data_IF_753186777610
#
_entry.id   IF_753186777610
#
_cell.length_a   1.000
_cell.length_b   1.000
_cell.length_c   1.000
_cell.angle_alpha   90.00
_cell.angle_beta   90.00
_cell.angle_gamma   90.00
#
_symmetry.space_group_name_H-M   'P 1'
#
loop_
_entity.id
_entity.type
_entity.pdbx_description
1 polymer ?
#
# COMPACT_ATOMS: atom_id res chain seq x y z
N UNK A 1 15.46 -16.64 -3.22
CA UNK A 1 16.19 -15.64 -2.52
C UNK A 1 16.58 -15.53 -1.36
N UNK A 2 17.47 -14.81 -0.89
CA UNK A 2 17.43 -14.32 0.33
C UNK A 2 16.76 -13.07 0.80
N UNK A 3 16.12 -13.12 1.95
CA UNK A 3 15.80 -11.77 2.52
C UNK A 3 16.43 -11.34 3.32
N UNK A 4 17.00 -10.16 3.79
CA UNK A 4 17.65 -9.83 5.04
C UNK A 4 16.51 -8.66 5.98
N UNK A 5 15.65 -8.14 5.60
CA UNK A 5 14.78 -7.91 6.14
C UNK A 5 13.41 -7.20 5.42
N UNK A 6 12.14 -7.79 6.63
CA UNK A 6 10.31 -7.87 6.29
C UNK A 6 10.40 -6.55 6.74
N UNK A 7 10.15 -5.03 6.03
CA UNK A 7 9.31 -4.10 6.18
C UNK A 7 8.00 -3.78 6.18
N UNK A 8 7.27 -3.30 7.51
CA UNK A 8 6.22 -2.80 7.35
C UNK A 8 5.94 -1.76 6.81
N UNK A 9 5.86 -0.64 5.70
CA UNK A 9 5.83 0.59 4.95
C UNK A 9 5.00 0.91 5.26
N UNK A 10 4.42 2.56 6.40
CA UNK A 10 2.70 2.58 5.90
C UNK A 10 2.37 3.60 5.84
N UNK A 11 1.50 4.48 5.52
CA UNK A 11 0.47 5.59 6.02
C UNK A 11 -0.76 5.17 6.29
N UNK A 12 -0.95 5.92 7.50
CA UNK A 12 -2.32 5.29 7.78
C UNK A 12 -3.13 5.87 9.17
N UNK A 13 -3.61 7.26 8.70
CA UNK A 13 -4.34 7.90 9.66
C UNK A 13 -5.83 7.44 10.59
N UNK A 14 -5.84 6.43 10.10
CA UNK A 14 -7.11 5.44 11.22
C UNK A 14 -6.88 4.05 11.61
N UNK A 15 -5.18 3.97 11.55
CA UNK A 15 -4.61 2.24 11.74
C UNK A 15 -5.20 1.41 10.86
N UNK A 16 -5.92 1.76 9.79
CA UNK A 16 -6.88 0.19 9.27
C UNK A 16 -5.73 0.28 8.23
N UNK A 17 -4.39 0.33 7.87
CA UNK A 17 -3.85 0.27 6.54
C UNK A 17 -2.70 -0.25 8.10
N UNK A 18 -2.32 0.40 8.86
CA UNK A 18 -1.42 -0.13 9.61
C UNK A 18 -1.14 -1.90 9.65
N UNK A 19 -2.12 -2.04 10.61
CA UNK A 19 -3.17 -3.60 10.50
C UNK A 19 -2.84 -4.25 9.88
N UNK A 20 -3.26 -3.88 8.40
CA UNK A 20 -3.19 -5.13 7.22
C UNK A 20 -1.71 -5.16 6.56
N UNK A 21 -0.68 -4.09 6.64
CA UNK A 21 0.63 -3.63 6.22
C UNK A 21 1.43 -4.60 7.63
N UNK A 22 1.22 -4.58 8.36
CA UNK A 22 1.75 -5.61 9.66
C UNK A 22 1.84 -6.48 9.63
N UNK A 23 0.35 -7.01 9.31
CA UNK A 23 0.25 -8.69 9.82
C UNK A 23 0.63 -9.33 8.83
N UNK A 24 1.07 -8.61 7.54
CA UNK A 24 1.49 -9.18 6.06
C UNK A 24 2.88 -9.63 6.45
N UNK A 25 3.75 -7.88 6.61
CA UNK A 25 4.80 -8.23 6.84
C UNK A 25 5.29 -8.72 8.56
N UNK A 26 4.65 -9.23 9.28
CA UNK A 26 4.94 -9.98 10.44
C UNK A 26 4.90 -11.21 9.79
N UNK A 27 4.11 -11.79 9.15
CA UNK A 27 4.21 -13.46 8.49
C UNK A 27 4.91 -13.99 7.47
N UNK A 28 5.61 -12.28 6.77
CA UNK A 28 6.62 -12.93 5.84
C UNK A 28 7.70 -12.87 6.73
N UNK A 29 7.77 -12.04 7.81
CA UNK A 29 9.01 -12.08 8.67
C UNK A 29 9.40 -13.33 9.31
N UNK A 30 8.45 -13.94 9.66
CA UNK A 30 8.18 -15.43 10.30
C UNK A 30 8.58 -16.54 8.99
N UNK A 31 8.13 -16.91 8.49
CA UNK A 31 8.17 -17.74 7.22
C UNK A 31 9.47 -17.48 6.46
N UNK A 32 10.04 -16.66 6.22
CA UNK A 32 11.55 -15.89 5.77
C UNK A 32 12.79 -16.01 7.05
N UNK A 33 12.07 -15.69 8.28
CA UNK A 33 13.11 -15.76 9.45
C UNK A 33 14.25 -15.06 9.12
N UNK A 34 13.83 -14.01 9.02
CA UNK A 34 14.51 -12.82 8.80
C UNK A 34 13.61 -11.35 10.00
N UNK A 35 14.00 -10.65 10.50
CA UNK A 35 13.90 -9.28 11.16
C UNK A 35 13.00 -8.49 10.61
N UNK A 36 11.75 -8.18 11.27
CA UNK A 36 10.83 -7.06 11.07
C UNK A 36 10.84 -5.62 11.12
N UNK A 37 11.16 -4.96 10.57
CA UNK A 37 10.87 -3.73 10.89
C UNK A 37 10.10 -2.36 9.89
N UNK A 38 9.58 -1.45 10.68
CA UNK A 38 8.60 -0.63 10.74
C UNK A 38 9.01 0.67 10.22
N UNK A 39 8.36 1.57 9.13
CA UNK A 39 8.48 2.81 8.70
C UNK A 39 7.46 3.36 8.27
N UNK A 40 6.66 3.58 9.87
CA UNK A 40 5.62 4.58 9.84
C UNK A 40 5.77 6.07 9.28
N UNK A 41 5.52 6.34 7.85
CA UNK A 41 5.49 7.74 7.43
C UNK A 41 3.78 8.53 7.40
N UNK A 42 3.15 7.85 8.24
CA UNK A 42 2.37 9.12 8.83
C UNK A 42 2.26 10.71 8.98
N UNK A 43 3.01 10.62 9.77
CA UNK A 43 3.42 12.03 10.39
C UNK A 43 4.36 13.00 9.46
N UNK A 44 4.00 14.11 9.34
CA UNK A 44 4.52 15.45 8.18
C UNK A 44 6.05 14.87 8.73
N UNK A 45 6.78 15.14 9.66
CA UNK A 45 7.60 15.31 9.97
C UNK A 45 9.23 14.30 9.45
N UNK A 46 8.63 12.61 9.23
CA UNK A 46 9.09 11.60 9.05
C UNK A 46 9.33 11.62 7.78
N UNK A 47 8.30 12.48 6.81
CA UNK A 47 8.26 13.06 5.28
C UNK A 47 8.88 13.67 4.86
N UNK A 48 10.01 14.42 5.41
CA UNK A 48 10.88 15.78 5.55
C UNK A 48 12.17 14.65 4.58
N UNK A 49 12.85 13.76 4.87
CA UNK A 49 13.99 13.24 4.12
C UNK A 49 13.25 11.53 3.28
N UNK A 50 13.54 11.36 1.68
CA UNK A 50 13.66 10.32 1.23
C UNK A 50 13.83 9.29 2.02
N UNK A 51 12.95 7.78 2.42
CA UNK A 51 13.90 6.87 2.77
C UNK A 51 13.91 6.06 1.51
N UNK A 52 15.35 5.45 1.81
CA UNK A 52 16.01 4.50 1.20
C UNK A 52 16.25 3.29 1.97
N UNK A 53 15.54 1.84 0.69
CA UNK A 53 15.46 0.59 1.10
C UNK A 53 16.88 0.19 0.30
N UNK A 54 17.15 -1.38 0.70
CA UNK A 54 18.08 -1.91 -0.39
C UNK A 54 17.85 -3.38 -0.82
N UNK A 55 18.42 -3.90 -1.55
CA UNK A 55 18.70 -5.00 -2.19
C UNK A 55 18.26 -6.00 -0.83
N UNK A 56 17.88 -7.11 -1.29
CA UNK A 56 17.46 -7.71 0.19
C UNK A 56 16.79 -7.63 1.08
N UNK A 57 15.67 -6.11 0.77
CA UNK A 57 14.58 -5.65 1.97
C UNK A 57 13.80 -6.50 0.85
N UNK A 58 12.83 -6.80 2.02
CA UNK A 58 11.28 -6.99 1.28
C UNK A 58 10.34 -5.97 1.91
N UNK A 59 9.57 -5.15 1.45
CA UNK A 59 8.81 -3.93 1.91
C UNK A 59 7.07 -4.49 1.15
N UNK A 60 6.64 -4.65 2.54
CA UNK A 60 4.97 -4.32 2.23
C UNK A 60 5.01 -2.76 2.58
N UNK A 61 4.66 -2.33 1.21
CA UNK A 61 4.48 -0.89 1.06
C UNK A 61 3.04 -0.54 1.21
N UNK A 62 2.36 -0.14 2.16
CA UNK A 62 1.03 0.71 2.27
C UNK A 62 0.17 2.08 2.54
N UNK A 63 -0.70 2.21 1.40
CA UNK A 63 -1.25 3.43 1.67
C UNK A 63 -2.54 3.15 1.43
N UNK A 64 -3.35 4.06 2.17
CA UNK A 64 -4.98 4.27 2.09
C UNK A 64 -5.60 5.19 0.78
N UNK A 65 -7.02 4.34 -0.37
CA UNK A 65 -7.17 5.07 -1.17
C UNK A 65 -8.20 6.31 -0.89
N UNK A 66 -7.60 7.54 -1.46
CA UNK A 66 -8.29 8.94 -1.71
C UNK A 66 -8.90 9.16 -3.16
N UNK A 67 -9.76 9.17 -3.30
CA UNK A 67 -10.79 9.33 -4.22
C UNK A 67 -9.78 8.49 -5.83
N UNK A 68 -10.23 7.42 -5.44
CA UNK A 68 -9.86 6.63 -6.75
C UNK A 68 -8.44 6.21 -7.10
N UNK A 69 -7.27 6.59 -5.87
CA UNK A 69 -5.90 7.13 -6.32
C UNK A 69 -5.15 6.82 -4.80
N UNK A 70 -3.70 6.75 -4.99
CA UNK A 70 -2.83 6.90 -3.78
C UNK A 70 -2.94 8.35 -3.31
N UNK A 71 -3.09 8.79 -1.95
CA UNK A 71 -4.13 10.21 -1.70
C UNK A 71 -2.55 11.63 -2.36
N UNK A 72 -3.19 12.04 -2.85
CA UNK A 72 -2.41 13.44 -3.39
C UNK A 72 -1.52 14.18 -2.84
N UNK A 73 -1.49 13.78 -1.25
CA UNK A 73 -1.00 14.78 -0.07
C UNK A 73 0.49 13.75 0.03
N UNK A 74 0.56 12.76 -0.25
CA UNK A 74 1.72 11.72 -0.48
C UNK A 74 2.57 11.23 -1.92
N UNK A 75 1.88 11.19 -2.65
CA UNK A 75 2.42 10.61 -4.12
C UNK A 75 3.30 11.27 -3.94
N UNK A 76 3.94 12.56 -4.13
CA UNK A 76 5.10 13.02 -4.16
C UNK A 76 5.99 12.48 -3.47
N UNK A 77 6.06 12.48 -2.14
CA UNK A 77 6.67 11.29 -1.09
C UNK A 77 6.86 9.89 -1.71
N UNK A 78 5.69 9.27 -1.87
CA UNK A 78 5.96 7.77 -2.23
C UNK A 78 6.77 7.69 -3.51
N UNK A 79 6.88 8.82 -4.38
CA UNK A 79 7.92 9.28 -5.37
C UNK A 79 9.11 9.65 -5.32
N UNK A 80 9.43 9.69 -3.99
CA UNK A 80 10.85 10.14 -3.58
C UNK A 80 11.27 8.50 -3.26
N UNK A 81 10.74 7.88 -2.11
CA UNK A 81 11.23 6.74 -1.63
C UNK A 81 11.86 6.05 -2.75
N UNK A 82 13.21 5.19 -2.43
CA UNK A 82 14.12 4.57 -2.95
C UNK A 82 13.99 3.24 -2.68
N UNK A 83 14.05 2.21 -3.65
CA UNK A 83 13.88 1.17 -3.56
C UNK A 83 14.95 0.55 -3.58
N UNK A 84 16.20 0.33 -4.47
CA UNK A 84 17.34 0.14 -4.08
C UNK A 84 17.38 -1.66 -4.98
N UNK A 85 16.58 -1.53 -5.73
CA UNK A 85 16.59 -2.95 -5.98
C UNK A 85 15.74 -4.01 -4.85
N UNK A 86 15.10 -3.46 -3.91
CA UNK A 86 14.28 -4.38 -2.89
C UNK A 86 13.25 -5.05 -3.78
N UNK A 87 12.56 -6.06 -3.20
CA UNK A 87 11.63 -6.51 -3.41
C UNK A 87 9.88 -5.86 -2.44
N UNK A 88 9.20 -5.28 -3.33
CA UNK A 88 7.55 -4.83 -2.87
C UNK A 88 6.78 -5.46 -2.68
N UNK A 89 5.73 -5.30 -1.86
CA UNK A 89 4.32 -5.79 -1.91
C UNK A 89 3.31 -4.53 -1.69
N UNK A 90 2.65 -3.40 -2.83
CA UNK A 90 2.27 -2.50 -2.84
C UNK A 90 0.88 -3.08 -2.39
N UNK A 91 0.30 -2.50 -1.69
CA UNK A 91 -0.61 -2.32 -0.94
C UNK A 91 -1.76 -1.41 -0.65
N UNK A 92 -3.13 -1.68 -0.51
CA UNK A 92 -3.90 -0.69 -0.31
C UNK A 92 -5.09 -0.71 0.13
N UNK A 93 -5.53 -0.09 1.38
CA UNK A 93 -6.88 0.28 1.98
C UNK A 93 -7.91 1.07 1.79
N UNK A 94 -9.05 0.54 0.75
CA UNK A 94 -10.16 1.35 0.88
C UNK A 94 -11.10 1.33 1.66
N UNK A 95 -12.50 2.39 1.80
CA UNK A 95 -13.06 2.80 2.33
C UNK A 95 -14.74 2.11 2.21
N UNK A 96 -14.76 0.63 1.49
CA UNK A 96 -15.57 -0.24 0.80
C UNK A 96 -16.52 -0.05 -0.34
N UNK A 97 -15.92 1.51 -1.18
CA UNK A 97 -16.43 1.16 -2.71
C UNK A 97 -15.74 0.71 -3.18
N UNK A 98 -14.88 1.15 -3.86
CA UNK A 98 -14.05 0.38 -4.50
C UNK A 98 -12.23 1.75 -4.54
N UNK A 99 -10.85 1.06 -5.29
CA UNK A 99 -9.86 1.20 -4.92
C UNK A 99 -9.34 1.88 -6.19
N UNK A 100 -10.15 1.93 -7.44
CA UNK A 100 -10.07 2.31 -8.62
C UNK A 100 -8.55 1.91 -9.03
N UNK A 101 -7.63 2.88 -9.59
CA UNK A 101 -6.30 2.99 -9.62
C UNK A 101 -5.22 3.35 -9.04
N UNK A 102 -5.84 2.82 -7.74
CA UNK A 102 -4.78 3.05 -6.14
C UNK A 102 -4.10 2.38 -6.57
N UNK A 103 -4.07 0.88 -6.55
CA UNK A 103 -2.65 -0.51 -6.47
C UNK A 103 -1.92 0.03 -7.61
N UNK A 104 -2.99 -0.24 -8.59
CA UNK A 104 -2.13 0.87 -10.33
C UNK A 104 -0.79 1.41 -9.97
N UNK A 105 -1.30 2.97 -9.57
CA UNK A 105 -0.35 3.84 -9.36
C UNK A 105 0.18 3.38 -7.90
N UNK A 106 0.30 2.77 -7.19
CA UNK A 106 1.92 2.60 -5.86
C UNK A 106 2.32 1.74 -6.63
N UNK A 107 1.66 0.35 -7.22
CA UNK A 107 2.70 -0.31 -7.75
C UNK A 107 3.61 0.20 -8.96
N UNK A 108 3.11 1.02 -9.69
CA UNK A 108 4.21 1.97 -11.06
C UNK A 108 4.91 2.61 -10.11
N UNK A 109 4.67 3.69 -9.37
CA UNK A 109 5.03 4.40 -8.12
C UNK A 109 6.94 3.80 -7.99
N UNK A 110 6.07 2.85 -6.97
CA UNK A 110 6.89 2.01 -6.48
C UNK A 110 8.35 1.56 -7.67
N UNK A 111 7.47 0.90 -8.49
CA UNK A 111 8.35 0.55 -9.78
C UNK A 111 9.42 1.79 -10.19
N UNK A 112 9.17 2.51 -10.50
CA UNK A 112 9.58 3.85 -10.58
C UNK A 112 11.16 4.23 -9.82
N UNK A 113 10.50 4.12 -8.50
CA UNK A 113 11.44 4.52 -7.38
C UNK A 113 12.62 3.15 -7.61
N UNK A 114 12.50 2.35 -8.10
CA UNK A 114 13.97 1.41 -7.90
C UNK A 114 13.52 -0.26 -7.33
N UNK A 115 11.90 -0.19 -6.99
CA UNK A 115 11.57 -1.54 -6.31
C UNK A 115 11.26 -2.73 -7.52
N UNK A 116 10.80 -3.72 -7.16
CA UNK A 116 10.45 -5.05 -8.01
C UNK A 116 9.48 -5.65 -7.19
N UNK A 117 7.96 -5.41 -7.71
CA UNK A 117 6.75 -5.59 -7.51
C UNK A 117 6.54 -6.92 -7.52
N UNK A 118 6.46 -8.22 -6.08
CA UNK A 118 6.16 -9.80 -6.59
C UNK A 118 5.15 -9.62 -6.27
N UNK A 119 3.95 -9.05 -5.31
CA UNK A 119 2.91 -9.36 -5.47
C UNK A 119 1.72 -7.99 -5.08
N UNK A 120 0.73 -8.03 -5.34
CA UNK A 120 0.05 -6.99 -4.32
C UNK A 120 -1.28 -6.99 -4.45
N UNK A 121 -1.77 -6.56 -2.97
CA UNK A 121 -3.53 -6.52 -2.57
C UNK A 121 -3.89 -5.03 -2.50
N UNK A 122 -5.63 -5.24 -2.31
CA UNK A 122 -6.29 -4.58 -1.74
C UNK A 122 -7.13 -4.67 -0.72
N UNK A 123 -7.57 -4.13 0.44
CA UNK A 123 -8.10 -4.88 1.25
C UNK A 123 -8.85 -3.79 1.50
N UNK A 124 -10.25 -4.31 1.61
CA UNK A 124 -11.69 -3.23 2.28
C UNK A 124 -11.46 -2.83 3.92
N UNK A 125 -12.12 -2.10 4.22
CA UNK A 125 -11.88 -1.15 5.69
C UNK A 125 -12.63 -0.39 5.71
N UNK A 126 -12.72 -0.19 7.38
CA UNK A 126 -13.60 0.96 7.62
C UNK A 126 -13.55 2.43 6.98
N UNK A 127 -14.72 2.82 6.47
CA UNK A 127 -14.40 4.18 5.58
C UNK A 127 -13.84 5.52 6.93
N UNK A 128 -13.09 6.42 6.31
CA UNK A 128 -12.97 7.14 7.68
C UNK A 128 -13.57 8.10 8.00
N UNK A 129 -14.83 8.55 7.08
CA UNK A 129 -15.68 9.02 7.11
C UNK A 129 -17.14 8.88 7.37
N UNK A 130 -16.74 7.57 7.11
CA UNK A 130 -18.24 6.67 7.68
C UNK A 130 -17.89 5.49 9.04
N UNK A 131 -18.58 5.92 9.96
CA UNK A 131 -18.78 4.79 11.53
C UNK A 131 -19.58 3.39 11.27
N UNK A 132 -20.52 3.69 9.85
CA UNK A 132 -20.93 2.12 9.21
C UNK A 132 -20.62 1.80 8.24
N UNK A 133 -20.01 2.20 7.10
CA UNK A 133 -18.94 1.55 6.33
C UNK A 133 -17.90 1.21 6.42
N UNK A 134 -18.21 -0.20 6.39
CA UNK A 134 -17.28 -1.54 6.97
C UNK A 134 -16.84 -1.05 8.09
N UNK A 135 -18.03 -0.77 8.91
CA UNK A 135 -17.14 -0.76 10.29
C UNK A 135 -16.85 -1.88 11.22
N UNK A 136 -16.04 -1.39 12.10
CA UNK A 136 -14.85 -2.48 12.54
C UNK A 136 -13.74 -3.18 11.79
N UNK A 137 -13.78 -2.95 10.52
CA UNK A 137 -12.72 -3.55 9.68
C UNK A 137 -11.42 -2.72 9.96
N UNK A 138 -10.21 -3.69 9.47
CA UNK A 138 -10.17 -4.93 9.51
C UNK A 138 -9.92 -5.50 10.61
N UNK A 139 -11.39 -6.16 10.38
CA UNK A 139 -11.36 -7.61 11.61
C UNK A 139 -10.99 -9.09 11.81
N UNK A 140 -11.11 -9.73 12.34
CA UNK A 140 -9.81 -11.22 12.45
C UNK A 140 -10.27 -11.90 11.49
N UNK A 141 -11.29 -12.02 10.82
CA UNK A 141 -11.24 -12.22 9.24
C UNK A 141 -10.51 -12.15 7.58
N UNK A 142 -10.57 -10.37 7.61
CA UNK A 142 -9.54 -9.49 7.35
C UNK A 142 -8.51 -9.79 7.38
N UNK A 143 -7.83 -9.91 8.77
CA UNK A 143 -6.32 -10.73 9.23
C UNK A 143 -5.86 -11.98 8.61
N UNK A 144 -6.61 -12.60 8.69
CA UNK A 144 -6.95 -13.86 8.47
C UNK A 144 -6.82 -14.35 6.44
N UNK A 145 -7.03 -13.49 5.70
CA UNK A 145 -6.90 -12.99 4.44
C UNK A 145 -5.80 -12.12 4.21
N UNK A 146 -5.09 -11.41 4.89
CA UNK A 146 -4.21 -10.89 4.88
C UNK A 146 -2.73 -11.81 4.95
N UNK A 147 -3.10 -12.76 5.96
CA UNK A 147 -2.26 -13.13 6.71
C UNK A 147 -2.01 -14.99 5.71
N UNK A 148 -2.93 -15.11 4.46
CA UNK A 148 -2.97 -16.23 3.55
C UNK A 148 -2.60 -15.28 2.30
N UNK A 149 -2.73 -14.37 2.21
CA UNK A 149 -2.26 -13.41 0.86
C UNK A 149 -0.62 -13.32 1.23
N UNK A 150 -0.03 -13.29 2.61
CA UNK A 150 1.26 -13.21 2.98
C UNK A 150 2.40 -14.46 2.63
N UNK A 151 1.22 -15.56 2.89
CA UNK A 151 2.02 -17.08 2.52
C UNK A 151 1.97 -17.44 1.31
N UNK A 152 1.05 -16.46 0.00
CA UNK A 152 1.32 -16.73 -1.01
C UNK A 152 2.38 -16.01 -1.82
N UNK A 153 2.62 -14.52 -1.38
CA UNK A 153 4.07 -14.20 -1.32
C UNK A 153 5.11 -14.02 -0.55
N UNK A 154 5.04 -15.60 0.41
CA UNK A 154 6.40 -15.85 0.46
C UNK A 154 6.33 -17.21 -0.35
N UNK A 155 5.85 -18.11 -1.05
CA UNK A 155 6.34 -18.77 -2.17
C UNK A 155 6.51 -18.57 -3.32
N UNK A 156 5.96 -17.43 -3.46
CA UNK A 156 6.43 -16.75 -4.81
C UNK A 156 8.17 -15.70 -4.42
N UNK A 157 8.30 -14.95 -3.20
CA UNK A 157 10.21 -14.90 -3.12
C UNK A 157 10.84 -15.94 -2.80
N UNK A 158 10.56 -17.49 -2.24
CA UNK A 158 11.28 -18.39 -2.00
C UNK A 158 11.30 -19.22 -3.69
N UNK A 159 10.77 -18.89 -4.55
CA UNK A 159 10.81 -19.69 -5.99
C UNK A 159 11.13 -18.26 -6.64
N UNK A 160 11.93 -17.28 -6.37
CA UNK A 160 12.97 -15.87 -6.75
C UNK A 160 14.13 -16.60 -6.89
N UNK A 161 15.44 -16.61 -7.96
CA UNK A 161 16.54 -16.43 -7.99
C UNK A 161 17.15 -15.30 -7.26
N UNK A 162 16.66 -14.26 -7.78
CA UNK A 162 17.56 -13.02 -7.31
C UNK A 162 16.12 -11.81 -7.54
N UNK A 163 16.06 -10.57 -7.27
CA UNK A 163 14.93 -10.20 -7.06
C UNK A 163 14.84 -9.45 -8.45
N UNK A 164 15.64 -9.53 -9.07
CA UNK A 164 15.59 -8.52 -10.65
C UNK A 164 15.11 -9.91 -11.55
N UNK A 165 15.43 -10.97 -10.89
CA UNK A 165 14.05 -12.06 -11.80
C UNK A 165 13.05 -11.91 -11.75
N UNK A 166 12.20 -10.41 -10.77
CA UNK A 166 10.85 -10.80 -10.26
C UNK A 166 10.07 -10.40 -11.97
N UNK A 167 9.32 -11.32 -11.61
CA UNK A 167 8.51 -10.97 -13.60
C UNK A 167 8.02 -9.12 -12.92
N UNK A 168 7.76 -8.87 -14.14
CA UNK A 168 6.42 -7.81 -14.07
C UNK A 168 4.94 -7.73 -13.55
N UNK A 169 4.49 -7.23 -12.31
CA UNK A 169 3.34 -7.52 -12.18
C UNK A 169 2.36 -6.92 -12.36
N UNK A 170 1.31 -7.41 -12.46
CA UNK A 170 0.29 -6.53 -13.23
C UNK A 170 -1.25 -6.58 -12.40
N UNK A 171 -1.63 -6.10 -11.94
CA UNK A 171 -2.53 -5.68 -10.55
C UNK A 171 -3.97 -4.82 -11.91
N UNK A 172 -4.99 -4.77 -11.13
CA UNK A 172 -6.32 -3.75 -11.56
C UNK A 172 -5.80 -2.67 -11.34
N UNK A 173 -6.35 -2.03 -12.52
CA UNK A 173 -6.36 -0.37 -12.52
C UNK A 173 -6.12 0.32 -13.78
N UNK A 174 -5.63 1.36 -14.07
CA UNK A 174 -5.44 1.65 -15.67
C UNK A 174 -4.14 1.74 -15.71
N UNK A 175 -3.45 1.83 -16.88
CA UNK A 175 -1.83 2.67 -17.54
C UNK A 175 -1.95 3.00 -18.40
N UNK A 176 -1.82 4.07 -18.54
CA UNK A 176 -1.27 5.12 -17.19
C UNK A 176 -2.83 5.15 -16.53
N UNK A 177 -2.62 6.38 -15.31
CA UNK A 177 -3.62 5.87 -14.10
C UNK A 177 -4.75 7.43 -14.73
N UNK A 178 -5.98 6.75 -14.41
CA UNK A 178 -6.82 8.17 -14.93
C UNK A 178 -6.89 9.15 -13.76
N UNK A 179 -8.17 10.21 -13.58
CA UNK A 179 -8.01 11.09 -12.82
C UNK A 179 -8.47 10.85 -11.68
N UNK A 180 -8.39 11.33 -10.36
CA UNK A 180 -8.98 10.97 -8.86
C UNK A 180 -10.30 11.56 -9.85
N UNK A 181 -10.77 10.12 -8.42
CA UNK A 181 -12.66 10.48 -8.50
C UNK A 181 -13.10 11.78 -8.27
N UNK A 182 -13.73 12.00 -8.95
CA UNK A 182 -14.56 13.29 -8.61
C UNK A 182 -16.01 13.19 -7.76
N UNK A 183 -16.11 13.53 -7.15
CA UNK A 183 -17.50 13.43 -6.36
C UNK A 183 -18.50 14.35 -7.07
N UNK A 184 -19.66 13.66 -6.92
CA UNK A 184 -21.10 14.26 -7.60
C UNK A 184 -22.19 14.19 -6.86
N UNK A 185 -22.97 14.99 -7.06
CA UNK A 185 -24.20 15.35 -6.33
C UNK A 185 -25.47 14.23 -6.87
N UNK A 186 -27.03 14.12 -6.24
CA UNK A 186 -27.74 13.25 -6.42
C UNK A 186 -28.42 13.66 -8.05
N UNK A 187 -27.64 15.11 -8.68
CA UNK A 187 -28.09 14.99 -9.80
C UNK A 187 -27.09 14.48 -10.91
N UNK A 188 -25.38 14.06 -10.25
CA UNK A 188 -24.88 13.48 -10.92
C UNK A 188 -23.59 15.05 -11.50
N UNK A 189 -24.11 16.10 -11.04
CA UNK A 189 -23.28 17.25 -11.25
C UNK A 189 -22.04 16.99 -10.32
N UNK A 190 -21.02 17.60 -11.08
CA UNK A 190 -19.22 17.14 -9.78
C UNK A 190 -19.71 18.44 -8.80
N UNK A 191 -19.56 17.76 -7.47
CA UNK A 191 -19.18 19.05 -6.44
C UNK A 191 -17.90 19.39 -6.34
N UNK A 192 -17.87 20.56 -6.64
CA UNK A 192 -16.47 21.43 -5.76
C UNK A 192 -16.38 21.29 -4.42
N UNK A 193 -15.42 20.33 -3.95
CA UNK A 193 -14.83 20.27 -2.90
C UNK A 193 -13.85 21.44 -2.85
N UNK A 194 -13.91 22.67 -2.37
CA UNK A 194 -12.75 23.75 -2.49
C UNK A 194 -13.07 23.76 -0.99
N UNK A 195 -11.82 23.88 -0.50
CA UNK A 195 -11.44 24.01 0.85
C UNK A 195 -12.45 24.86 1.45
N UNK A 196 -13.46 23.96 2.53
CA UNK A 196 -14.04 24.72 3.62
C UNK A 196 -12.72 25.13 4.44
N UNK A 197 -12.64 26.19 4.62
CA UNK A 197 -11.89 27.31 5.36
C UNK A 197 -11.62 26.47 6.99
N UNK A 198 -11.01 26.02 7.95
CA UNK A 198 -11.39 25.67 8.85
C UNK A 198 -11.93 27.22 9.49
N UNK A 199 -12.87 27.13 10.59
CA UNK A 199 -13.27 28.32 11.22
C UNK A 199 -12.34 28.10 12.38
#
# INVERSE_FOLDING_TARGET
MQINTAWAAYFSATDTTKKEVTQIARRLSQQLQCPMQTFDFTLKHVRKEPKAFAAGDLVVFGTPVYAGRVPNLLIKYVASVQGGGALAVPVVCYGNRNYDDALSELRLTLTAGGFHPVAGAAFSCQHSFSLTQGAGRPDISDLTIATGFADQVYHKVEALPSAEACPPLFVKGNDPVGPYYTPRDRHGNPINILPVKPK
#
